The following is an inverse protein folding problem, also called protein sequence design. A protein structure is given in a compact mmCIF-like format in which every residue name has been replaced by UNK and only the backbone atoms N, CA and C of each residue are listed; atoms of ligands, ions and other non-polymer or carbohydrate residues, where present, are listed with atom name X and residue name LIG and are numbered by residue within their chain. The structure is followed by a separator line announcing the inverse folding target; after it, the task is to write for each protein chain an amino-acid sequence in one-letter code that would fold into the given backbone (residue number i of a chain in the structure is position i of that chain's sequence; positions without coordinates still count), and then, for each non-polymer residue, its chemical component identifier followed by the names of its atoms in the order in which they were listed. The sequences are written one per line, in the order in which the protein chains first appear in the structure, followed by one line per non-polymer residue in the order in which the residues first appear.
data_IF_044200349930
#
_entry.id   IF_044200349930
#
_cell.length_a   1.000
_cell.length_b   1.000
_cell.length_c   1.000
_cell.angle_alpha   90.00
_cell.angle_beta   90.00
_cell.angle_gamma   90.00
#
_symmetry.space_group_name_H-M   'P 1'
#
loop_
_entity.id
_entity.type
_entity.pdbx_description
1 polymer ?
#
# COMPACT_ATOMS: atom_id res chain seq x y z
N UNK A 1 -63.91 19.59 48.08
CA UNK A 1 -62.83 18.95 49.43
C UNK A 1 -62.43 17.28 49.14
N UNK A 2 -61.76 17.43 48.81
CA UNK A 2 -61.07 16.17 48.87
C UNK A 2 -59.26 16.16 48.54
N UNK A 3 -58.67 15.22 49.78
CA UNK A 3 -57.27 15.87 49.82
C UNK A 3 -56.42 13.91 49.79
N UNK A 4 -55.64 14.24 49.29
CA UNK A 4 -54.42 13.39 49.81
C UNK A 4 -52.99 13.67 49.21
N UNK A 5 -52.07 14.07 50.54
CA UNK A 5 -50.75 13.18 50.80
C UNK A 5 -50.26 12.58 49.46
N UNK A 6 -48.99 12.21 49.69
CA UNK A 6 -47.54 13.19 50.23
C UNK A 6 -46.66 13.13 49.10
N UNK A 7 -45.72 13.89 48.99
CA UNK A 7 -45.04 14.06 50.34
C UNK A 7 -43.69 15.81 49.47
N UNK A 8 -43.55 16.29 51.48
CA UNK A 8 -42.07 17.33 50.77
C UNK A 8 -40.68 17.08 51.89
N UNK A 9 -40.05 17.16 51.16
CA UNK A 9 -38.54 17.12 52.02
C UNK A 9 -37.49 17.75 51.44
N UNK A 10 -37.75 19.32 52.26
CA UNK A 10 -36.54 20.07 52.52
C UNK A 10 -34.94 19.82 52.96
N UNK A 11 -33.72 20.02 52.55
CA UNK A 11 -32.79 20.21 53.29
C UNK A 11 -32.13 20.75 52.80
N UNK A 12 -31.26 22.14 53.08
CA UNK A 12 -30.46 23.34 52.83
C UNK A 12 -29.25 22.12 52.98
N UNK A 13 -28.05 22.35 52.39
CA UNK A 13 -26.72 22.54 52.73
C UNK A 13 -26.02 23.26 52.63
N UNK A 14 -25.02 23.75 53.42
CA UNK A 14 -23.82 25.48 52.86
C UNK A 14 -22.91 24.74 52.78
N UNK A 15 -22.23 26.24 52.01
CA UNK A 15 -21.06 26.27 51.16
C UNK A 15 -19.58 25.71 51.71
N UNK A 16 -19.18 24.72 51.46
CA UNK A 16 -18.13 24.92 52.05
C UNK A 16 -16.54 24.43 51.11
N UNK A 17 -15.90 25.63 51.01
CA UNK A 17 -14.74 25.44 49.71
C UNK A 17 -13.38 24.48 50.23
N UNK A 18 -13.73 23.25 49.67
CA UNK A 18 -12.56 22.22 50.15
C UNK A 18 -11.58 22.93 48.65
N UNK A 19 -10.71 23.04 48.77
CA UNK A 19 -9.51 23.42 47.94
C UNK A 19 -8.46 22.18 48.15
N UNK A 20 -8.85 21.18 47.38
CA UNK A 20 -8.33 19.55 47.74
C UNK A 20 -7.19 19.49 46.04
N UNK A 21 -5.62 20.35 47.09
CA UNK A 21 -4.71 20.69 46.29
C UNK A 21 -3.75 19.00 45.99
N UNK A 22 -4.70 18.60 44.85
CA UNK A 22 -4.47 17.39 43.72
C UNK A 22 -2.29 17.50 43.23
N UNK A 23 -1.80 17.42 44.20
CA UNK A 23 -0.12 17.03 43.51
C UNK A 23 -0.50 16.25 42.47
N UNK A 24 -0.98 16.32 41.56
CA UNK A 24 -0.15 15.43 40.35
C UNK A 24 1.44 15.98 40.69
N UNK A 25 2.14 14.49 40.46
CA UNK A 25 3.47 14.88 40.10
C UNK A 25 3.83 15.39 38.72
N UNK A 26 4.16 16.54 39.04
CA UNK A 26 4.22 17.27 37.33
C UNK A 26 6.07 16.25 36.68
N UNK A 27 5.40 15.60 35.80
CA UNK A 27 6.47 14.78 34.55
C UNK A 27 7.25 15.59 34.48
N UNK A 28 8.68 16.08 35.11
CA UNK A 28 9.84 16.50 34.92
C UNK A 28 10.11 15.58 33.57
N UNK A 29 10.38 16.04 32.68
CA UNK A 29 11.67 15.27 31.63
C UNK A 29 12.57 14.71 32.41
N UNK A 30 12.77 13.54 32.87
CA UNK A 30 14.26 13.19 33.19
C UNK A 30 15.39 13.50 32.31
N UNK A 31 16.72 13.03 32.54
CA UNK A 31 17.65 13.71 31.54
C UNK A 31 16.85 13.33 30.29
N UNK A 32 17.13 13.77 28.78
CA UNK A 32 16.56 13.77 28.14
C UNK A 32 18.28 12.62 27.92
N UNK A 33 18.39 11.50 28.09
CA UNK A 33 18.79 10.22 27.14
C UNK A 33 18.11 10.49 25.90
N UNK A 34 18.69 11.67 24.77
CA UNK A 34 18.51 11.21 23.66
C UNK A 34 19.25 9.98 23.40
N UNK A 35 17.88 9.31 22.83
CA UNK A 35 17.90 7.71 22.50
C UNK A 35 18.87 7.94 21.19
N UNK A 36 20.01 6.91 21.63
CA UNK A 36 21.49 7.55 20.61
C UNK A 36 21.03 7.04 19.47
N UNK A 37 20.74 7.90 18.42
CA UNK A 37 20.40 7.29 16.61
C UNK A 37 21.53 5.89 17.08
N UNK A 38 20.90 4.80 16.95
CA UNK A 38 21.63 3.62 16.89
C UNK A 38 22.46 3.82 15.63
N UNK A 39 23.87 3.57 15.83
CA UNK A 39 25.03 4.53 15.12
C UNK A 39 24.75 3.85 13.43
N UNK A 40 24.52 5.26 12.57
CA UNK A 40 24.06 4.72 11.22
C UNK A 40 24.57 3.59 10.59
N UNK A 41 23.53 2.31 10.39
CA UNK A 41 24.26 1.60 10.00
C UNK A 41 24.91 1.84 8.26
N UNK A 42 26.41 1.34 8.71
CA UNK A 42 26.89 2.05 7.24
C UNK A 42 26.29 1.20 5.80
N UNK A 43 25.25 0.66 5.58
CA UNK A 43 24.83 -0.83 4.43
C UNK A 43 23.06 -0.17 4.33
N UNK A 44 23.08 0.83 4.27
CA UNK A 44 21.87 1.70 3.83
C UNK A 44 20.61 0.90 4.72
N UNK A 45 19.21 1.87 5.05
CA UNK A 45 18.31 1.54 5.85
C UNK A 45 17.12 0.53 5.08
N UNK A 46 17.64 -0.45 5.17
CA UNK A 46 16.45 -1.86 4.60
C UNK A 46 15.11 -1.99 5.16
N UNK A 47 14.31 -1.82 4.75
CA UNK A 47 12.83 -1.95 5.47
C UNK A 47 11.73 -2.80 4.21
N UNK A 48 11.43 -3.62 4.32
CA UNK A 48 11.80 -4.83 5.67
C UNK A 48 13.14 -5.25 5.66
N UNK A 49 13.38 -5.56 6.58
CA UNK A 49 14.56 -6.61 6.66
C UNK A 49 14.65 -7.57 6.19
N UNK A 50 15.56 -7.87 5.05
CA UNK A 50 15.13 -9.35 4.64
C UNK A 50 15.17 -10.99 5.19
N UNK A 51 15.29 -11.82 5.25
CA UNK A 51 15.76 -12.88 5.50
C UNK A 51 16.99 -13.49 6.04
N UNK A 52 17.89 -13.13 4.78
CA UNK A 52 19.07 -13.49 4.79
C UNK A 52 19.40 -12.13 4.11
N UNK A 53 20.74 -11.56 4.61
CA UNK A 53 21.70 -10.50 4.39
C UNK A 53 23.23 -10.87 4.65
N UNK A 54 24.16 -10.98 3.76
CA UNK A 54 25.15 -10.46 3.80
C UNK A 54 25.87 -9.45 3.00
N UNK A 55 26.70 -8.24 3.96
CA UNK A 55 27.32 -7.60 3.29
C UNK A 55 28.49 -7.78 3.66
N UNK A 56 29.59 -6.91 2.54
CA UNK A 56 31.02 -6.59 2.13
C UNK A 56 31.41 -5.18 2.80
N UNK A 57 32.69 -5.06 3.29
CA UNK A 57 32.61 -3.41 3.50
C UNK A 57 33.15 -2.87 1.69
N UNK A 58 32.83 -3.82 1.27
CA UNK A 58 33.71 -3.23 -0.63
C UNK A 58 32.22 -2.39 -0.93
N UNK A 59 32.24 -1.40 -0.98
CA UNK A 59 31.86 -0.69 -1.61
C UNK A 59 31.89 -0.33 -3.53
N UNK A 60 30.69 -0.60 -4.51
CA UNK A 60 30.89 -0.07 -6.13
C UNK A 60 29.86 1.37 -6.28
N UNK A 61 30.68 2.28 -6.91
CA UNK A 61 30.30 3.47 -7.33
C UNK A 61 29.02 3.48 -8.58
N UNK A 62 27.94 3.82 -8.00
CA UNK A 62 27.06 4.35 -9.23
C UNK A 62 26.78 5.69 -9.88
N UNK A 63 27.24 5.41 -11.02
CA UNK A 63 27.32 6.51 -12.15
C UNK A 63 26.00 6.43 -12.94
N UNK A 64 24.90 7.64 -12.58
CA UNK A 64 23.73 7.80 -13.50
C UNK A 64 23.63 7.62 -14.61
N UNK A 65 24.21 7.94 -15.20
CA UNK A 65 24.67 8.28 -16.47
C UNK A 65 24.87 7.13 -17.26
N UNK A 66 25.55 5.62 -16.76
CA UNK A 66 26.36 4.57 -16.99
C UNK A 66 24.99 3.56 -16.53
N UNK A 67 24.51 3.82 -15.33
CA UNK A 67 23.89 2.46 -14.70
C UNK A 67 22.16 2.43 -15.42
N UNK A 68 22.42 0.25 -15.63
CA UNK A 68 21.32 0.38 -16.42
C UNK A 68 20.42 -0.71 -15.82
N UNK A 69 19.10 -0.97 -15.51
CA UNK A 69 18.60 -1.73 -14.81
C UNK A 69 18.08 -2.80 -16.53
N UNK A 70 18.52 -4.16 -16.69
CA UNK A 70 17.66 -4.58 -18.04
C UNK A 70 17.17 -6.18 -17.53
N UNK A 71 16.88 -6.43 -18.85
CA UNK A 71 16.78 -8.44 -18.70
C UNK A 71 17.78 -8.90 -18.78
N UNK A 72 18.17 -9.74 -18.06
CA UNK A 72 19.60 -11.12 -18.14
C UNK A 72 18.85 -11.61 -19.09
N UNK A 73 20.56 -12.29 -19.37
CA UNK A 73 19.90 -13.72 -20.34
C UNK A 73 19.47 -14.98 -19.87
N UNK A 74 18.47 -15.36 -20.41
CA UNK A 74 17.83 -16.53 -20.31
C UNK A 74 16.85 -16.04 -18.96
N UNK A 75 16.30 -15.05 -18.89
CA UNK A 75 15.00 -14.27 -18.46
C UNK A 75 13.97 -15.18 -19.18
N UNK A 76 12.88 -15.61 -18.74
CA UNK A 76 11.21 -15.76 -18.95
C UNK A 76 10.66 -14.39 -19.41
N UNK A 77 11.30 -13.50 -18.75
CA UNK A 77 10.27 -11.94 -19.14
C UNK A 77 11.72 -11.36 -19.72
N UNK A 78 11.01 -10.51 -20.65
CA UNK A 78 12.07 -9.42 -22.01
C UNK A 78 11.30 -8.36 -22.14
N UNK A 79 11.44 -7.64 -23.19
CA UNK A 79 11.30 -6.21 -23.61
C UNK A 79 9.74 -6.11 -23.36
N UNK A 80 8.88 -7.06 -23.98
CA UNK A 80 7.24 -6.77 -23.96
C UNK A 80 6.78 -7.06 -22.54
N UNK A 81 7.29 -7.48 -21.62
CA UNK A 81 6.61 -7.55 -19.80
C UNK A 81 6.64 -5.87 -19.63
N UNK A 82 5.70 -5.14 -19.94
CA UNK A 82 4.99 -3.87 -19.52
C UNK A 82 5.15 -3.71 -18.11
N UNK A 83 4.81 -4.28 -17.17
CA UNK A 83 5.17 -4.47 -15.86
C UNK A 83 6.47 -4.51 -15.55
N UNK A 84 7.68 -5.12 -15.72
CA UNK A 84 9.16 -4.44 -15.65
C UNK A 84 9.28 -3.43 -16.35
N UNK A 85 9.50 -3.19 -17.77
CA UNK A 85 9.96 -1.75 -18.05
C UNK A 85 9.17 -0.75 -17.00
N UNK A 86 7.86 -0.66 -16.98
CA UNK A 86 7.14 0.53 -15.94
C UNK A 86 8.43 0.24 -14.50
N UNK A 87 8.55 -1.11 -13.51
CA UNK A 87 9.21 -1.32 -12.55
C UNK A 87 10.58 -0.79 -13.03
N UNK A 88 11.03 -0.78 -13.99
CA UNK A 88 12.87 -0.29 -14.32
C UNK A 88 13.05 1.13 -14.02
N UNK A 89 12.13 1.61 -15.40
CA UNK A 89 11.87 3.38 -15.16
C UNK A 89 11.76 3.54 -14.25
N UNK A 90 10.81 3.49 -12.87
CA UNK A 90 10.07 4.44 -11.66
C UNK A 90 11.39 4.05 -10.34
N UNK A 91 12.24 2.72 -10.54
CA UNK A 91 12.94 2.38 -9.43
C UNK A 91 14.71 3.43 -10.13
N UNK A 92 14.06 3.31 -11.41
CA UNK A 92 15.54 4.33 -11.97
C UNK A 92 15.48 5.90 -11.38
N UNK A 93 14.27 6.06 -11.53
CA UNK A 93 13.74 8.06 -10.87
C UNK A 93 14.09 7.46 -9.58
N UNK A 94 13.27 6.52 -8.37
CA UNK A 94 13.74 6.37 -7.48
C UNK A 94 15.55 6.88 -6.74
N UNK A 95 15.91 6.33 -7.72
CA UNK A 95 17.31 6.11 -7.53
C UNK A 95 17.98 7.51 -7.49
N UNK A 96 17.68 8.12 -8.47
CA UNK A 96 18.61 8.86 -9.47
C UNK A 96 17.43 10.34 -9.52
N UNK A 97 16.18 10.23 -9.62
CA UNK A 97 15.60 11.38 -10.03
C UNK A 97 16.16 12.79 -9.20
N UNK A 98 16.28 12.64 -8.24
CA UNK A 98 17.02 13.94 -7.65
C UNK A 98 18.70 14.58 -7.74
N UNK A 99 18.82 13.56 -8.58
CA UNK A 99 20.59 14.20 -8.77
C UNK A 99 19.99 15.31 -9.96
N UNK A 100 18.71 15.31 -10.70
CA UNK A 100 18.54 15.89 -11.98
C UNK A 100 18.29 17.46 -11.36
N UNK A 101 18.48 17.59 -9.83
CA UNK A 101 18.28 19.37 -9.75
C UNK A 101 19.76 19.73 -9.12
N UNK A 102 20.40 18.96 -9.03
CA UNK A 102 21.61 19.68 -8.76
C UNK A 102 22.52 19.32 -9.65
N UNK A 103 23.16 20.86 -10.26
CA UNK A 103 24.28 20.83 -11.07
C UNK A 103 25.65 20.94 -10.50
N UNK A 104 26.02 19.21 -10.46
CA UNK A 104 27.32 18.92 -9.57
C UNK A 104 28.48 18.66 -10.91
N UNK A 105 29.62 19.94 -10.17
CA UNK A 105 30.95 19.31 -10.83
C UNK A 105 31.37 18.20 -11.36
N UNK A 106 31.48 17.72 -12.54
CA UNK A 106 32.00 16.13 -12.15
C UNK A 106 33.51 15.91 -12.07
N UNK A 107 33.80 16.10 -10.71
CA UNK A 107 35.30 15.58 -10.20
C UNK A 107 35.33 14.29 -9.96
N UNK A 108 35.30 13.58 -11.25
CA UNK A 108 36.17 12.24 -11.53
C UNK A 108 37.18 11.83 -11.05
N UNK A 109 36.04 10.81 -10.08
CA UNK A 109 37.37 9.54 -8.69
C UNK A 109 37.55 8.63 -9.82
N UNK A 110 39.26 8.89 -9.93
CA UNK A 110 39.68 8.11 -11.30
C UNK A 110 40.07 6.72 -10.76
N UNK A 111 39.78 5.80 -9.57
CA UNK A 111 40.34 4.81 -8.69
C UNK A 111 38.96 4.17 -7.97
N UNK A 112 37.73 4.38 -8.08
CA UNK A 112 36.95 3.76 -7.76
C UNK A 112 35.81 2.83 -8.22
N UNK A 113 35.69 1.12 -8.09
CA UNK A 113 35.08 0.43 -9.39
C UNK A 113 33.50 0.31 -9.45
N UNK A 114 33.33 0.41 -10.66
CA UNK A 114 32.15 1.03 -10.72
C UNK A 114 30.62 -0.54 -10.73
N UNK A 115 30.10 -0.17 -11.05
CA UNK A 115 28.55 -1.33 -11.20
C UNK A 115 27.36 -0.56 -12.47
N UNK A 116 27.73 -0.94 -12.84
CA UNK A 116 26.90 -0.20 -15.10
C UNK A 116 25.72 -1.22 -14.76
N UNK A 117 25.55 -2.65 -14.02
CA UNK A 117 24.19 -2.87 -14.50
C UNK A 117 23.68 -3.36 -13.60
N UNK A 118 22.38 -3.84 -13.67
CA UNK A 118 21.63 -4.59 -12.88
C UNK A 118 20.99 -5.46 -13.58
N UNK A 119 21.35 -6.95 -13.75
CA UNK A 119 20.29 -7.96 -14.63
C UNK A 119 19.02 -8.42 -13.87
N UNK A 120 18.28 -8.24 -14.10
CA UNK A 120 16.76 -9.27 -13.88
C UNK A 120 16.56 -10.56 -14.52
N UNK A 121 16.59 -10.92 -13.51
CA UNK A 121 16.38 -12.74 -14.28
C UNK A 121 14.91 -13.67 -13.55
N UNK A 122 13.95 -13.78 -14.65
CA UNK A 122 12.95 -14.89 -13.84
C UNK A 122 13.12 -16.22 -14.57
N UNK A 123 13.35 -16.68 -13.41
CA UNK A 123 13.80 -18.50 -13.46
C UNK A 123 12.61 -19.40 -13.65
N UNK A 124 11.63 -19.25 -13.89
CA UNK A 124 10.04 -20.06 -13.99
C UNK A 124 9.93 -19.12 -15.41
N UNK A 125 9.55 -20.57 -16.06
CA UNK A 125 9.31 -20.55 -18.03
C UNK A 125 7.49 -19.63 -18.15
N UNK A 126 6.86 -19.50 -16.32
CA UNK A 126 6.03 -18.70 -16.80
C UNK A 126 6.41 -17.51 -15.94
N UNK A 127 6.71 -16.21 -16.32
CA UNK A 127 6.93 -15.10 -15.48
C UNK A 127 5.46 -14.55 -15.17
N UNK A 128 4.32 -14.24 -15.20
CA UNK A 128 2.93 -14.47 -15.05
C UNK A 128 2.75 -12.52 -15.13
N UNK A 129 3.80 -12.06 -15.77
CA UNK A 129 3.85 -10.33 -16.17
C UNK A 129 2.73 -10.11 -16.59
N UNK A 130 1.77 -11.00 -17.44
CA UNK A 130 0.56 -10.61 -18.10
C UNK A 130 -0.85 -10.81 -16.76
N UNK A 131 -0.32 -11.17 -15.55
CA UNK A 131 -1.57 -11.94 -15.21
C UNK A 131 -1.62 -10.59 -13.60
N UNK A 132 -2.75 -11.02 -13.33
CA UNK A 132 -3.11 -10.45 -11.42
C UNK A 132 -1.73 -11.31 -10.27
N UNK A 133 -1.68 -10.96 -9.30
CA UNK A 133 -1.31 -11.69 -8.08
C UNK A 133 -1.98 -11.77 -7.32
N UNK A 134 -1.85 -13.35 -7.00
CA UNK A 134 -2.88 -14.59 -6.24
C UNK A 134 -2.23 -14.69 -4.53
N UNK A 135 -3.02 -15.07 -3.99
CA UNK A 135 -2.35 -15.37 -2.51
C UNK A 135 -1.19 -16.15 -2.31
N UNK A 136 -1.22 -17.40 -3.69
CA UNK A 136 -0.03 -18.28 -3.91
C UNK A 136 0.95 -17.60 -5.37
N UNK A 137 1.04 -16.50 -5.00
CA UNK A 137 2.29 -15.44 -5.95
C UNK A 137 3.78 -15.89 -5.12
N UNK A 138 4.79 -16.30 -6.02
CA UNK A 138 6.14 -16.06 -5.27
C UNK A 138 6.70 -15.02 -5.85
N UNK A 139 6.84 -14.31 -4.38
CA UNK A 139 7.10 -13.08 -3.89
C UNK A 139 9.01 -13.39 -3.48
N UNK A 140 9.66 -14.16 -3.26
CA UNK A 140 10.68 -14.93 -3.12
C UNK A 140 11.82 -14.52 -3.85
N UNK A 141 13.07 -13.81 -3.84
CA UNK A 141 14.19 -13.30 -4.49
C UNK A 141 15.45 -13.94 -4.30
N UNK A 142 16.47 -13.81 -4.97
CA UNK A 142 18.02 -13.26 -4.57
C UNK A 142 18.22 -12.52 -5.22
N UNK A 143 19.23 -11.25 -4.64
CA UNK A 143 19.94 -10.60 -5.20
C UNK A 143 21.61 -10.47 -4.24
N UNK A 144 21.86 -10.19 -6.00
CA UNK A 144 23.74 -10.65 -5.67
C UNK A 144 24.32 -9.15 -6.75
N UNK A 145 24.88 -8.52 -5.50
CA UNK A 145 25.45 -7.06 -5.98
C UNK A 145 26.58 -7.16 -5.49
N UNK A 146 26.95 -7.44 -7.05
CA UNK A 146 28.80 -7.34 -7.74
C UNK A 146 28.74 -6.38 -8.45
N UNK A 147 30.21 -6.41 -9.18
CA UNK A 147 30.43 -5.25 -10.29
C UNK A 147 31.37 -6.44 -10.86
N UNK A 148 31.24 -6.18 -12.59
CA UNK A 148 30.45 -4.90 -13.11
C UNK A 148 29.56 -5.06 -13.20
N UNK A 149 28.64 -5.82 -12.84
CA UNK A 149 27.12 -6.68 -13.34
C UNK A 149 26.70 -7.25 -11.61
N UNK A 150 25.41 -6.48 -11.45
CA UNK A 150 24.65 -7.05 -10.04
C UNK A 150 23.57 -8.13 -10.88
N UNK A 151 22.69 -9.02 -10.06
CA UNK A 151 22.11 -10.07 -10.33
C UNK A 151 20.86 -10.10 -9.30
N UNK A 152 19.45 -9.46 -10.01
CA UNK A 152 18.49 -9.98 -9.21
C UNK A 152 17.76 -11.02 -9.87
N UNK A 153 17.39 -12.32 -9.15
CA UNK A 153 16.47 -13.67 -9.46
C UNK A 153 15.75 -13.63 -8.98
N UNK A 154 14.27 -14.36 -9.55
CA UNK A 154 13.18 -14.41 -8.27
C UNK A 154 12.64 -15.56 -9.97
N UNK A 155 11.84 -16.27 -8.60
CA UNK A 155 10.52 -17.05 -10.00
C UNK A 155 9.82 -16.72 -10.92
N UNK A 156 9.13 -15.46 -10.62
CA UNK A 156 7.97 -14.90 -10.87
C UNK A 156 8.27 -13.08 -11.12
N UNK A 157 7.76 -12.55 -11.87
CA UNK A 157 7.62 -10.61 -11.19
C UNK A 157 7.26 -10.43 -9.77
N UNK A 158 6.17 -11.15 -9.02
CA UNK A 158 6.43 -10.31 -8.01
C UNK A 158 7.65 -10.53 -6.93
N UNK A 159 8.46 -11.47 -6.92
CA UNK A 159 9.91 -11.29 -6.69
C UNK A 159 10.43 -10.53 -6.91
N UNK A 160 10.88 -10.45 -8.45
CA UNK A 160 11.52 -8.75 -8.71
C UNK A 160 11.04 -7.80 -8.33
N UNK A 161 9.74 -7.66 -8.07
CA UNK A 161 9.23 -5.76 -7.78
C UNK A 161 9.40 -5.90 -6.25
N UNK A 162 9.70 -7.11 -5.45
CA UNK A 162 10.71 -7.27 -4.38
C UNK A 162 12.04 -6.59 -3.71
N UNK A 163 12.57 -7.10 -4.89
CA UNK A 163 13.98 -7.20 -4.90
C UNK A 163 14.53 -6.02 -5.80
N UNK A 164 13.61 -5.66 -6.35
CA UNK A 164 13.85 -3.75 -7.14
C UNK A 164 14.07 -2.83 -5.61
N UNK A 165 12.82 -3.10 -4.58
CA UNK A 165 12.73 -2.18 -3.58
C UNK A 165 13.84 -2.77 -2.94
N UNK A 166 14.47 -3.52 -2.68
CA UNK A 166 15.43 -3.75 -1.52
C UNK A 166 16.70 -3.09 -1.93
N UNK A 167 16.80 -3.66 -3.55
CA UNK A 167 17.76 -3.08 -4.56
C UNK A 167 18.40 -0.88 -4.29
N UNK A 168 16.80 -0.99 -4.20
CA UNK A 168 16.59 1.21 -3.91
C UNK A 168 17.04 1.05 -2.67
N UNK A 169 16.81 0.36 -1.91
CA UNK A 169 17.17 0.65 -0.47
C UNK A 169 18.56 0.29 -0.05
N UNK A 170 19.46 -0.08 -0.97
CA UNK A 170 20.81 -0.51 -0.82
C UNK A 170 22.02 0.70 -0.67
N UNK A 171 21.14 1.89 -1.75
CA UNK A 171 21.70 2.78 -2.82
C UNK A 171 22.01 3.92 -1.72
N UNK A 172 23.39 4.40 -1.03
CA UNK A 172 23.42 5.78 -0.36
C UNK A 172 24.31 6.93 -1.30
N UNK A 173 24.17 8.40 -0.52
CA UNK A 173 24.96 9.29 -1.12
C UNK A 173 25.83 9.27 -0.31
N UNK A 174 27.36 10.14 -0.62
CA UNK A 174 28.16 10.68 0.00
C UNK A 174 27.90 12.24 -0.14
N UNK A 175 29.06 12.81 0.95
CA UNK A 175 29.30 14.20 1.21
C UNK A 175 29.33 14.81 -0.10
N UNK A 176 29.93 14.30 -0.92
CA UNK A 176 30.50 14.97 -2.53
C UNK A 176 28.65 14.42 -3.85
N UNK A 177 28.22 13.78 -3.10
CA UNK A 177 26.74 13.49 -3.67
C UNK A 177 27.00 12.37 -5.49
N UNK A 178 27.79 11.16 -5.12
CA UNK A 178 28.26 9.99 -5.06
C UNK A 178 27.74 8.69 -4.93
N UNK A 179 26.55 8.29 -5.78
CA UNK A 179 25.98 6.99 -5.24
C UNK A 179 26.86 5.94 -5.17
N UNK A 180 26.78 5.07 -4.06
CA UNK A 180 27.51 3.82 -3.37
C UNK A 180 26.11 2.75 -2.99
N UNK A 181 26.55 1.45 -3.15
CA UNK A 181 25.87 0.89 -2.32
C UNK A 181 27.41 -0.50 -2.03
N UNK A 182 27.06 -1.38 -1.05
CA UNK A 182 27.93 -2.31 -0.84
C UNK A 182 27.35 -3.76 -1.70
N UNK A 183 28.63 -4.51 -1.77
CA UNK A 183 28.75 -5.84 -2.13
C UNK A 183 28.19 -6.31 -1.01
N UNK A 184 26.85 -7.38 -1.70
CA UNK A 184 26.20 -7.82 -0.89
C UNK A 184 25.21 -9.19 -1.25
N UNK A 185 24.22 -9.95 -0.67
CA UNK A 185 24.30 -11.25 -1.11
C UNK A 185 22.93 -11.11 0.09
N UNK A 186 21.59 -11.01 -0.59
CA UNK A 186 20.70 -11.37 0.34
C UNK A 186 20.09 -12.36 -0.70
N UNK A 187 19.26 -12.95 0.09
CA UNK A 187 17.90 -13.77 -0.36
C UNK A 187 17.16 -13.59 0.86
N UNK A 188 15.58 -13.81 0.00
CA UNK A 188 14.44 -13.26 0.88
C UNK A 188 13.20 -13.60 0.34
N UNK A 189 11.57 -13.73 1.28
CA UNK A 189 10.69 -13.91 1.23
C UNK A 189 10.22 -13.34 2.15
N UNK A 190 8.50 -13.51 2.24
CA UNK A 190 7.80 -13.10 2.88
C UNK A 190 7.31 -14.10 3.80
N UNK A 191 7.32 -14.22 4.97
CA UNK A 191 6.77 -14.48 6.16
C UNK A 191 5.52 -15.11 5.85
N UNK A 192 4.88 -14.34 5.63
CA UNK A 192 2.67 -14.36 5.40
C UNK A 192 2.99 -13.85 4.20
N UNK A 193 1.92 -14.61 3.26
CA UNK A 193 1.93 -14.54 2.53
C UNK A 193 0.32 -12.99 1.50
N UNK A 194 0.11 -12.60 3.17
CA UNK A 194 -1.22 -12.15 2.85
C UNK A 194 -0.53 -10.78 3.67
N UNK A 195 -0.33 -9.28 3.25
CA UNK A 195 -0.27 -8.23 3.88
C UNK A 195 -0.80 -7.11 3.13
N UNK A 196 -1.88 -6.69 4.07
CA UNK A 196 -2.50 -5.71 3.98
C UNK A 196 -2.68 -4.49 4.23
N UNK A 197 -3.26 -3.56 4.01
CA UNK A 197 -3.71 -2.37 4.18
C UNK A 197 -5.29 -2.48 4.27
N UNK A 198 -6.59 -1.67 5.26
CA UNK A 198 -7.52 -1.69 4.60
C UNK A 198 -7.79 0.25 4.60
N UNK A 199 -8.02 0.38 3.57
CA UNK A 199 -9.14 1.49 2.68
C UNK A 199 -10.48 1.60 3.23
N UNK A 200 -11.40 2.79 3.92
CA UNK A 200 -12.61 2.97 4.28
C UNK A 200 -12.40 4.23 2.91
N UNK A 201 -13.46 4.09 2.06
CA UNK A 201 -13.73 5.47 1.28
C UNK A 201 -15.24 5.61 1.60
N UNK A 202 -15.71 5.20 2.31
CA UNK A 202 -17.03 5.45 2.76
C UNK A 202 -17.38 6.58 3.54
N UNK A 203 -16.61 6.47 4.49
CA UNK A 203 -17.30 7.51 5.94
C UNK A 203 -16.19 8.48 5.84
N UNK A 204 -14.98 8.51 4.47
CA UNK A 204 -14.98 9.72 4.04
C UNK A 204 -14.29 9.22 2.43
N UNK A 205 -15.00 10.34 1.43
CA UNK A 205 -14.30 9.83 0.03
C UNK A 205 -12.74 10.13 0.09
N UNK A 206 -11.90 9.43 -0.68
CA UNK A 206 -10.44 9.39 -1.18
C UNK A 206 -10.57 9.62 -2.66
N UNK A 207 -10.05 11.07 -2.91
CA UNK A 207 -9.40 11.55 -3.88
C UNK A 207 -8.70 9.86 -4.67
N UNK A 208 -8.70 9.66 -6.23
CA UNK A 208 -7.83 8.17 -6.67
C UNK A 208 -6.34 8.89 -6.23
N UNK A 209 -5.99 10.26 -6.99
CA UNK A 209 -4.50 10.15 -6.11
C UNK A 209 -4.17 9.72 -4.88
N UNK A 210 -4.77 9.71 -4.02
CA UNK A 210 -4.59 9.15 -2.66
C UNK A 210 -4.41 8.08 -2.61
N UNK A 211 -4.95 7.28 -3.11
CA UNK A 211 -5.56 5.59 -3.17
C UNK A 211 -4.20 5.17 -4.01
N UNK A 212 -3.87 6.20 -5.34
CA UNK A 212 -2.46 5.51 -5.65
C UNK A 212 -1.05 5.46 -4.67
N UNK A 213 -1.49 6.70 -4.56
CA UNK A 213 -0.14 6.98 -3.39
C UNK A 213 -0.12 6.16 -2.49
N UNK A 214 -0.79 5.67 -1.81
CA UNK A 214 -0.75 4.48 -0.77
C UNK A 214 -0.34 3.03 -1.57
N UNK A 215 -0.76 2.89 -2.48
CA UNK A 215 -0.31 1.71 -3.17
C UNK A 215 1.39 1.91 -3.24
N UNK A 216 1.88 3.51 -3.64
CA UNK A 216 3.01 3.21 -3.95
C UNK A 216 3.77 3.23 -2.38
N UNK A 217 3.53 3.61 -1.38
CA UNK A 217 3.91 3.71 -0.30
C UNK A 217 4.03 2.35 0.51
N UNK A 218 2.63 1.21 0.01
CA UNK A 218 2.60 0.29 0.32
C UNK A 218 3.55 -0.98 -0.50
N UNK A 219 3.99 -0.54 -1.79
CA UNK A 219 5.00 -1.19 -2.71
C UNK A 219 6.34 -1.12 -1.82
N UNK A 220 6.73 0.20 -1.20
CA UNK A 220 8.08 0.47 -0.33
C UNK A 220 7.72 -0.47 0.73
N UNK A 221 7.11 -0.55 1.59
CA UNK A 221 7.16 -1.24 2.80
C UNK A 221 6.64 -3.39 2.33
N UNK A 222 6.47 -3.40 1.00
CA UNK A 222 6.54 -4.63 0.74
C UNK A 222 5.21 -5.51 0.97
N UNK A 223 3.65 -4.51 1.48
CA UNK A 223 2.73 -4.94 1.62
C UNK A 223 1.88 -5.06 0.06
N UNK A 224 1.18 -6.53 0.05
CA UNK A 224 0.42 -6.85 -1.43
C UNK A 224 -0.91 -6.82 -0.93
N UNK A 225 -1.77 -6.35 -0.05
CA UNK A 225 -3.35 -6.67 -0.55
C UNK A 225 -3.71 -4.99 -0.04
N UNK A 226 -4.32 -4.67 -1.26
CA UNK A 226 -5.56 -3.10 -0.72
C UNK A 226 -6.41 -3.99 -0.49
N UNK A 227 -6.90 -4.02 1.19
CA UNK A 227 -8.29 -4.51 1.32
C UNK A 227 -9.02 -2.91 1.51
N UNK A 228 -10.19 -2.81 -0.28
CA UNK A 228 -10.58 -1.48 -0.09
C UNK A 228 -12.37 -1.97 0.33
N UNK A 229 -12.43 -0.96 1.58
CA UNK A 229 -13.64 -0.71 2.21
C UNK A 229 -14.35 0.39 1.26
N UNK A 230 -15.11 -0.30 0.32
CA UNK A 230 -15.16 0.56 -0.47
C UNK A 230 -16.71 1.25 -0.52
N UNK A 231 -17.40 0.83 0.63
CA UNK A 231 -19.23 0.97 0.74
C UNK A 231 -19.72 0.69 1.87
N UNK A 232 -20.23 1.88 3.06
CA UNK A 232 -20.68 2.15 4.18
C UNK A 232 -22.25 2.94 4.40
N UNK A 233 -22.68 2.99 5.92
CA UNK A 233 -23.72 3.61 6.22
C UNK A 233 -23.24 4.88 5.72
N UNK A 234 -22.24 5.84 5.95
CA UNK A 234 -22.70 7.30 5.12
C UNK A 234 -22.28 7.58 3.96
N UNK A 235 -21.49 6.52 3.02
CA UNK A 235 -21.71 6.89 1.47
C UNK A 235 -21.70 5.33 0.61
N UNK A 236 -22.23 5.50 -0.66
CA UNK A 236 -21.97 4.88 -1.25
C UNK A 236 -21.48 5.64 -3.00
N UNK A 237 -19.91 5.29 -2.79
CA UNK A 237 -19.23 6.11 -3.88
C UNK A 237 -19.31 5.18 -5.16
N UNK A 238 -18.94 3.69 -4.99
CA UNK A 238 -18.91 3.10 -6.29
C UNK A 238 -19.65 2.62 -7.15
N UNK A 239 -19.34 3.42 -8.33
CA UNK A 239 -20.55 3.33 -9.09
C UNK A 239 -21.08 1.48 -9.80
N UNK A 240 -21.79 1.11 -9.84
CA UNK A 240 -22.58 0.26 -10.18
C UNK A 240 -23.27 0.28 -11.14
N UNK A 241 -22.36 -0.38 -12.47
CA UNK A 241 -23.32 -0.59 -14.35
C UNK A 241 -24.88 -1.18 -14.25
N UNK A 242 -24.63 -2.21 -12.91
CA UNK A 242 -26.06 -2.82 -12.79
C UNK A 242 -27.52 -2.13 -12.06
N UNK A 243 -26.82 -1.06 -11.09
CA UNK A 243 -27.65 -1.23 -10.24
C UNK A 243 -26.79 0.98 -9.96
N UNK A 244 -27.61 1.67 -11.14
CA UNK A 244 -26.44 3.20 -10.80
C UNK A 244 -26.99 4.09 -9.62
N UNK A 245 -28.63 3.62 -9.18
CA UNK A 245 -29.33 4.56 -8.00
C UNK A 245 -28.70 4.33 -7.02
N UNK A 246 -27.73 2.92 -7.10
CA UNK A 246 -27.03 3.26 -5.79
C UNK A 246 -25.98 4.17 -5.40
N UNK A 247 -24.96 4.79 -6.15
CA UNK A 247 -24.27 5.87 -6.27
C UNK A 247 -25.03 7.14 -6.29
N UNK A 248 -26.17 7.25 -7.59
CA UNK A 248 -26.30 8.65 -7.89
C UNK A 248 -27.30 9.30 -6.87
N UNK A 249 -27.57 7.97 -5.41
CA UNK A 249 -28.46 8.51 -4.67
C UNK A 249 -27.48 8.45 -3.42
N UNK A 250 -26.72 7.53 -2.91
CA UNK A 250 -25.84 7.20 -1.94
C UNK A 250 -25.00 7.45 -1.70
N UNK A 251 -24.10 8.69 -2.81
CA UNK A 251 -22.47 9.03 -2.75
C UNK A 251 -22.64 10.47 -2.18
N UNK A 252 -21.73 10.68 -1.31
CA UNK A 252 -21.96 12.21 -1.02
C UNK A 252 -22.16 13.80 -1.89
N UNK A 253 -21.81 13.41 -3.09
CA UNK A 253 -22.35 14.46 -4.06
C UNK A 253 -21.72 13.69 -5.57
N UNK A 254 -22.50 13.73 -6.61
CA UNK A 254 -21.83 13.11 -8.19
C UNK A 254 -20.18 12.92 -8.14
N UNK A 255 -19.79 14.29 -7.58
CA UNK A 255 -17.71 14.27 -7.34
C UNK A 255 -17.35 13.47 -7.04
N UNK A 256 -18.02 12.36 -5.75
CA UNK A 256 -17.52 11.90 -4.79
C UNK A 256 -17.65 10.41 -5.06
N UNK A 257 -18.00 10.06 -6.47
CA UNK A 257 -17.74 8.88 -6.97
C UNK A 257 -16.37 8.03 -7.65
N UNK A 258 -16.11 6.73 -7.45
CA UNK A 258 -15.57 5.97 -8.40
C UNK A 258 -16.09 5.15 -9.66
N UNK A 259 -15.45 5.69 -10.74
CA UNK A 259 -16.19 5.36 -12.27
C UNK A 259 -15.56 3.94 -12.31
N UNK A 260 -16.51 3.00 -13.10
CA UNK A 260 -15.66 2.05 -13.56
C UNK A 260 -14.18 2.08 -14.47
N UNK A 261 -13.93 3.25 -15.00
CA UNK A 261 -12.29 3.50 -15.47
C UNK A 261 -11.56 3.60 -14.18
N UNK A 262 -12.33 4.66 -12.75
CA UNK A 262 -11.07 4.70 -11.52
C UNK A 262 -11.13 3.49 -10.53
N UNK A 263 -11.78 2.55 -10.80
CA UNK A 263 -11.46 1.44 -10.08
C UNK A 263 -10.62 0.63 -11.10
N UNK A 264 -11.11 0.34 -12.37
CA UNK A 264 -9.57 -0.26 -13.31
C UNK A 264 -8.78 0.65 -13.18
N UNK A 265 -8.09 1.42 -13.00
CA UNK A 265 -7.22 2.20 -13.12
C UNK A 265 -6.32 1.80 -11.55
N UNK A 266 -7.29 2.01 -10.58
CA UNK A 266 -6.92 1.43 -9.33
C UNK A 266 -6.04 -0.15 -9.26
N UNK A 267 -7.14 -0.83 -9.68
CA UNK A 267 -6.59 -2.46 -9.95
C UNK A 267 -5.61 -2.77 -10.67
N UNK A 268 -4.81 -1.47 -12.14
CA UNK A 268 -3.97 -2.23 -13.03
C UNK A 268 -2.97 -1.41 -12.47
N UNK A 269 -2.93 -0.87 -11.47
CA UNK A 269 -1.69 0.46 -10.57
C UNK A 269 -1.56 -0.42 -9.59
N UNK A 270 -2.48 -0.75 -9.06
CA UNK A 270 -1.99 -1.99 -7.91
C UNK A 270 -1.52 -3.46 -8.52
N UNK A 271 -1.74 -4.15 -9.55
CA UNK A 271 -1.05 -5.02 -10.35
C UNK A 271 0.74 -4.87 -10.76
N UNK A 272 0.89 -3.70 -11.08
CA UNK A 272 2.14 -3.22 -11.77
C UNK A 272 2.90 -3.34 -10.59
N UNK A 273 2.48 -3.32 -9.14
CA UNK A 273 3.23 -3.26 -8.07
C UNK A 273 3.11 -4.82 -7.09
N UNK A 274 2.23 -5.09 -8.12
CA UNK A 274 2.06 -6.83 -7.10
C UNK A 274 1.11 -6.24 -6.02
N UNK A 275 0.28 -6.10 -5.76
CA UNK A 275 -0.67 -5.32 -5.09
C UNK A 275 -2.34 -6.15 -5.41
N UNK A 276 -2.78 -6.57 -5.03
CA UNK A 276 -3.99 -7.70 -5.12
C UNK A 276 -5.04 -6.70 -4.16
N UNK A 277 -6.06 -6.00 -5.09
CA UNK A 277 -6.93 -5.64 -4.78
C UNK A 277 -8.36 -5.83 -3.95
N UNK A 278 -8.73 -6.34 -3.15
CA UNK A 278 -9.61 -6.81 -2.47
C UNK A 278 -11.30 -5.98 -1.96
N UNK A 279 -12.13 -5.85 -3.23
CA UNK A 279 -13.53 -4.70 -2.62
C UNK A 279 -14.03 -5.46 -1.33
N UNK A 280 -14.36 -4.67 -0.45
CA UNK A 280 -15.37 -5.05 0.54
C UNK A 280 -16.51 -4.31 0.42
N UNK A 281 -17.89 -4.61 0.47
CA UNK A 281 -18.79 -4.98 0.34
C UNK A 281 -19.96 -5.24 1.50
N UNK A 282 -19.88 -4.26 2.50
CA UNK A 282 -20.12 -4.91 3.97
C UNK A 282 -21.85 -5.17 4.27
N UNK A 283 -22.43 -6.32 4.58
CA UNK A 283 -23.82 -6.76 4.55
C UNK A 283 -24.04 -7.51 5.90
N UNK A 284 -25.00 -7.91 6.27
CA UNK A 284 -25.86 -6.73 6.30
C UNK A 284 -25.72 -5.35 6.76
N UNK A 285 -24.97 -5.17 7.34
CA UNK A 285 -24.44 -4.06 8.70
C UNK A 285 -24.19 -3.43 7.73
N UNK A 286 -23.89 -1.73 7.98
CA UNK A 286 -23.12 -0.75 7.29
C UNK A 286 -23.84 -0.92 5.82
N UNK A 287 -24.88 -0.99 6.10
CA UNK A 287 -26.09 -0.69 4.77
C UNK A 287 -26.90 0.86 4.25
N UNK A 288 -26.49 1.68 5.48
CA UNK A 288 -27.71 2.63 5.70
C UNK A 288 -27.78 3.29 3.86
N UNK A 289 -26.30 3.73 3.72
CA UNK A 289 -26.29 4.52 2.05
C UNK A 289 -27.15 3.77 0.85
N UNK A 290 -27.12 2.64 1.17
CA UNK A 290 -27.58 1.85 -0.43
C UNK A 290 -28.99 1.33 -0.12
N UNK A 291 -29.96 1.90 1.22
CA UNK A 291 -31.39 2.03 1.27
C UNK A 291 -31.52 3.39 0.21
N UNK A 292 -30.71 4.11 0.08
CA UNK A 292 -31.26 5.50 -1.03
C UNK A 292 -31.36 5.15 -2.24
N UNK A 293 -30.25 4.26 -2.69
CA UNK A 293 -31.10 3.64 -4.12
C UNK A 293 -31.70 2.74 -4.27
N UNK A 294 -32.90 2.67 -3.28
CA UNK A 294 -34.08 1.97 -3.59
C UNK A 294 -33.47 0.48 -3.54
N UNK A 295 -32.71 -0.17 -2.89
CA UNK A 295 -32.14 -1.76 -2.44
C UNK A 295 -32.84 -1.66 -1.50
N UNK A 296 -34.27 -2.88 -1.31
CA UNK A 296 -34.43 -3.01 -0.36
C UNK A 296 -34.36 -4.23 0.40
N UNK A 297 -32.56 -4.30 0.66
CA UNK A 297 -32.83 -5.77 0.93
C UNK A 297 -31.88 -5.43 2.42
N UNK A 298 -32.63 -5.26 3.28
CA UNK A 298 -32.66 -5.53 5.14
C UNK A 298 -33.82 -6.28 4.91
N UNK A 299 -33.89 -7.38 6.36
CA UNK A 299 -34.80 -7.92 7.11
C UNK A 299 -35.32 -7.26 8.33
N UNK A 300 -36.70 -6.20 7.84
CA UNK A 300 -36.74 -5.53 9.16
C UNK A 300 -37.20 -6.57 9.84
N UNK A 301 -37.20 -6.67 11.60
CA UNK A 301 -37.61 -7.47 12.28
C UNK A 301 -39.00 -7.60 12.29
N UNK A 302 -39.88 -7.43 11.46
CA UNK A 302 -40.89 -8.46 10.88
C UNK A 302 -41.06 -9.14 9.65
N UNK A 303 -41.74 -10.14 9.24
CA UNK A 303 -40.93 -10.80 8.29
C UNK A 303 -42.26 -10.04 7.17
N UNK A 304 -41.33 -9.40 6.43
CA UNK A 304 -42.31 -9.55 4.66
C UNK A 304 -40.93 -9.78 3.73
N UNK A 305 -40.70 -10.20 3.37
CA UNK A 305 -40.25 -10.79 2.05
C UNK A 305 -40.89 -10.32 0.76
N UNK A 306 -40.00 -9.02 0.46
CA UNK A 306 -40.70 -8.24 -0.71
C UNK A 306 -39.74 -9.25 -1.89
N UNK A 307 -40.07 -9.31 -2.62
CA UNK A 307 -39.16 -9.39 -4.08
C UNK A 307 -39.01 -8.57 -4.79
N UNK A 308 -37.37 -8.96 -5.47
CA UNK A 308 -37.14 -7.26 -6.67
C UNK A 308 -38.02 -7.79 -7.52
N UNK A 309 -39.13 -6.85 -7.70
CA UNK A 309 -40.02 -6.87 -8.57
C UNK A 309 -39.50 -5.96 -10.01
N UNK A 310 -38.69 -6.73 -10.86
CA UNK A 310 -38.24 -6.05 -12.13
C UNK A 310 -39.13 -5.96 -12.96
N UNK A 311 -39.56 -5.13 -13.20
CA UNK A 311 -40.88 -4.86 -14.07
C UNK A 311 -40.58 -4.75 -15.73
N UNK A 312 -40.45 -5.61 -16.22
CA UNK A 312 -40.14 -6.09 -17.31
C UNK A 312 -39.30 -7.51 -18.06
N UNK A 313 -39.79 -8.42 -17.68
CA UNK A 313 -39.92 -9.57 -18.50
C UNK A 313 -40.75 -10.94 -18.11
N UNK A 314 -41.74 -11.27 -18.60
CA UNK A 314 -41.77 -12.91 -18.67
C UNK A 314 -40.94 -13.48 -18.68
N UNK A 315 -40.25 -14.36 -18.27
CA UNK A 315 -39.92 -15.57 -18.68
C UNK A 315 -39.82 -17.06 -17.66
N UNK A 316 -40.31 -18.09 -18.14
CA UNK A 316 -40.78 -19.54 -17.25
C UNK A 316 -39.34 -20.22 -16.60
N UNK A 317 -40.35 -20.50 -15.63
CA UNK A 317 -39.11 -21.38 -14.71
C UNK A 317 -38.30 -22.48 -15.48
N UNK A 318 -36.87 -22.67 -14.95
CA UNK A 318 -36.21 -24.05 -15.24
C UNK A 318 -35.48 -23.78 -14.13
N UNK A 319 -34.90 -25.03 -13.63
CA UNK A 319 -34.25 -25.23 -12.14
C UNK A 319 -32.83 -24.62 -11.95
N UNK A 320 -32.69 -24.27 -10.34
CA UNK A 320 -31.71 -24.38 -9.64
C UNK A 320 -32.06 -24.83 -8.05
#
# INVERSE_FOLDING_TARGET
MMGSMELLGLFLAASGALAASSRYPRWAPGPQELLSLSPETPYGSLWPLPQSLRVSPTRFRLAPDQFQIVHGPGSSAGPNCSLLQDAFRRYYEYMFGYSKWQNQDEKKSLCETELSLLQVIITSKDSECDKFPSITSDESYHLQVSKPTSVLKADKVWGILRGLETFSQLLYEDDCGTYFVNESIISDFPRFAYRGILLDTSRHFLPLKVILTNLDAMAFNKFNVLHWHIVDDPSFPYESTTFPELNAQGAYTPNHVYTPVDVHNVIEYARLRGIRVIPEFDTPGHTQSWRKGKMCIILKGELKILYAYNGNKKREKEDW
#
